data_IF_756841861965
#
_entry.id   IF_756841861965
#
_cell.length_a   1.000
_cell.length_b   1.000
_cell.length_c   1.000
_cell.angle_alpha   90.00
_cell.angle_beta   90.00
_cell.angle_gamma   90.00
#
_symmetry.space_group_name_H-M   'P 1'
#
loop_
_entity.id
_entity.type
_entity.pdbx_description
1 polymer ?
#
# COMPACT_ATOMS: atom_id res chain seq x y z
N UNK A 1 30.56 15.25 32.16
CA UNK A 1 31.13 14.82 33.27
C UNK A 1 33.08 15.82 32.40
N UNK A 2 33.30 16.66 32.89
CA UNK A 2 34.72 17.22 32.44
C UNK A 2 34.70 18.39 32.35
N UNK A 3 34.56 18.95 33.91
CA UNK A 3 34.98 20.33 35.02
C UNK A 3 34.60 19.76 36.11
N UNK A 4 35.09 20.23 36.99
CA UNK A 4 34.80 20.18 38.66
C UNK A 4 33.88 20.81 39.25
N UNK A 5 32.31 20.67 38.51
CA UNK A 5 31.39 20.83 39.31
C UNK A 5 30.59 20.05 40.03
N UNK A 6 30.04 19.77 41.25
CA UNK A 6 29.58 19.37 42.28
C UNK A 6 28.61 18.55 41.51
N UNK A 7 28.06 17.53 41.93
CA UNK A 7 26.71 16.90 41.39
C UNK A 7 25.01 18.00 42.04
N UNK A 8 25.74 18.52 42.48
CA UNK A 8 24.69 20.04 43.27
C UNK A 8 24.48 21.32 42.76
N UNK A 9 25.37 21.30 41.60
CA UNK A 9 25.29 22.75 40.55
C UNK A 9 24.18 22.92 39.24
N UNK A 10 23.35 23.83 39.66
CA UNK A 10 22.27 23.71 38.85
C UNK A 10 22.47 24.03 37.61
N UNK A 11 23.80 24.38 37.12
CA UNK A 11 24.16 24.27 35.70
C UNK A 11 24.14 23.01 35.05
N UNK A 12 24.23 22.03 35.92
CA UNK A 12 24.56 20.70 35.21
C UNK A 12 23.22 19.78 35.40
N UNK A 13 22.16 20.34 35.43
CA UNK A 13 20.60 20.16 35.07
C UNK A 13 20.65 19.63 34.03
N UNK A 14 20.79 18.60 33.87
CA UNK A 14 19.51 17.91 32.43
C UNK A 14 18.40 17.98 32.46
N UNK A 15 17.33 18.85 31.68
CA UNK A 15 15.88 18.74 31.84
C UNK A 15 15.69 17.54 30.62
N UNK A 16 14.99 16.14 31.00
CA UNK A 16 14.73 15.35 30.07
C UNK A 16 13.47 16.17 28.80
N UNK A 17 13.27 15.33 28.21
CA UNK A 17 12.52 15.42 27.00
C UNK A 17 11.21 16.08 27.23
N UNK A 18 10.15 15.37 28.45
CA UNK A 18 8.90 16.00 28.77
C UNK A 18 8.93 17.74 29.19
N UNK A 19 9.94 18.00 29.76
CA UNK A 19 9.76 19.72 30.88
C UNK A 19 10.48 20.31 29.59
N UNK A 20 11.42 19.84 28.82
CA UNK A 20 11.27 20.40 27.37
C UNK A 20 10.36 20.50 26.22
N UNK A 21 9.29 20.12 26.49
CA UNK A 21 8.15 20.17 25.80
C UNK A 21 7.13 20.68 26.89
N UNK A 22 7.65 21.57 27.66
CA UNK A 22 6.36 22.62 28.59
C UNK A 22 5.81 23.35 27.62
N UNK A 23 4.40 23.62 27.35
CA UNK A 23 3.46 23.90 26.87
C UNK A 23 2.84 24.05 25.79
N UNK A 24 3.50 22.55 25.58
CA UNK A 24 3.56 21.83 24.13
C UNK A 24 2.63 20.46 24.32
N UNK A 25 2.63 19.60 22.73
CA UNK A 25 2.08 18.65 22.86
C UNK A 25 3.71 17.50 22.79
N UNK A 26 3.58 16.30 24.06
CA UNK A 26 4.09 15.21 23.97
C UNK A 26 3.84 13.98 23.53
N UNK A 27 4.11 13.28 22.66
CA UNK A 27 4.24 12.42 21.58
C UNK A 27 4.60 11.15 22.00
N UNK A 28 4.42 10.03 22.39
CA UNK A 28 4.78 8.69 22.97
C UNK A 28 4.21 7.62 21.87
N UNK A 29 5.09 7.25 20.85
CA UNK A 29 4.78 6.09 20.27
C UNK A 29 4.77 4.36 20.97
N UNK A 30 3.87 3.80 21.10
CA UNK A 30 3.94 2.29 21.47
C UNK A 30 4.03 2.44 22.58
N UNK A 31 3.08 3.22 23.52
CA UNK A 31 3.49 3.42 25.37
C UNK A 31 3.02 2.03 25.65
N UNK A 32 3.10 1.16 25.70
CA UNK A 32 2.83 -0.12 25.99
C UNK A 32 4.49 -1.01 25.83
N UNK A 33 5.42 -0.38 24.55
CA UNK A 33 6.66 -1.06 25.30
C UNK A 33 7.43 -0.28 25.90
N UNK A 34 7.17 1.09 26.62
CA UNK A 34 7.66 1.54 27.58
C UNK A 34 8.36 0.37 29.04
N UNK A 35 9.06 0.41 29.08
CA UNK A 35 9.23 -0.06 31.15
C UNK A 35 8.54 0.78 31.85
N UNK A 36 7.61 -0.44 32.73
CA UNK A 36 6.66 0.49 33.49
C UNK A 36 7.28 1.34 34.53
N UNK A 37 8.53 1.06 34.69
CA UNK A 37 8.71 2.40 35.74
C UNK A 37 8.96 3.68 35.03
N UNK A 38 9.21 3.91 33.36
CA UNK A 38 8.71 4.81 32.54
C UNK A 38 7.25 5.14 32.79
N UNK A 39 6.51 4.43 32.59
CA UNK A 39 5.07 4.35 32.60
C UNK A 39 4.83 5.31 34.33
N UNK A 40 4.77 4.39 35.09
CA UNK A 40 5.22 5.16 36.55
C UNK A 40 5.47 6.47 36.67
N UNK A 41 7.08 7.02 35.56
CA UNK A 41 7.11 8.18 35.85
C UNK A 41 6.01 9.49 35.28
N UNK A 42 5.56 8.76 33.90
CA UNK A 42 4.46 9.34 33.64
C UNK A 42 3.38 9.95 34.27
N UNK A 43 2.94 9.06 35.03
CA UNK A 43 1.69 9.47 35.84
C UNK A 43 1.66 10.52 37.00
N UNK A 44 3.20 10.43 37.51
CA UNK A 44 3.40 11.96 38.15
C UNK A 44 3.08 13.23 37.36
N UNK A 45 3.73 12.93 35.87
CA UNK A 45 4.12 14.03 35.34
C UNK A 45 2.14 14.43 35.29
N UNK A 46 1.42 13.40 34.56
CA UNK A 46 -0.34 13.40 34.25
C UNK A 46 -1.05 13.58 35.62
N UNK A 47 -0.53 13.73 36.90
CA UNK A 47 -1.15 13.68 37.66
C UNK A 47 -1.05 14.73 38.40
N UNK A 48 0.59 15.07 39.12
CA UNK A 48 0.65 16.18 39.89
C UNK A 48 1.45 17.39 38.57
N UNK A 49 1.34 17.10 37.52
CA UNK A 49 2.17 17.96 36.32
C UNK A 49 3.35 18.86 37.00
N UNK A 50 4.36 17.76 37.96
CA UNK A 50 5.70 18.18 38.19
C UNK A 50 6.87 17.03 37.63
N UNK A 51 7.90 17.78 37.79
CA UNK A 51 9.16 16.84 37.39
C UNK A 51 9.93 16.88 38.75
N UNK A 52 10.18 15.71 39.52
CA UNK A 52 11.89 15.99 40.38
C UNK A 52 12.93 15.58 39.67
N UNK A 53 13.63 16.48 39.48
CA UNK A 53 15.06 15.69 39.36
C UNK A 53 15.84 15.02 40.11
N UNK A 54 16.33 13.88 40.20
CA UNK A 54 17.20 13.20 40.89
C UNK A 54 18.66 14.21 41.06
N UNK A 55 18.62 14.14 42.58
CA UNK A 55 19.92 14.93 43.82
C UNK A 55 19.60 16.47 43.45
N UNK A 56 18.77 16.97 42.95
CA UNK A 56 17.65 18.31 43.19
C UNK A 56 16.46 18.13 44.02
N UNK A 57 16.19 19.37 44.90
CA UNK A 57 14.90 19.18 45.52
C UNK A 57 13.86 20.09 44.73
N UNK A 58 14.04 20.51 43.19
CA UNK A 58 13.12 21.47 42.80
C UNK A 58 11.94 20.59 42.06
N UNK A 59 11.35 21.63 42.08
CA UNK A 59 10.05 20.83 41.26
C UNK A 59 9.10 21.93 40.51
N UNK A 60 9.09 21.38 38.88
CA UNK A 60 8.75 22.14 37.93
C UNK A 60 7.50 22.00 37.21
N UNK A 61 6.98 23.23 37.52
CA UNK A 61 5.36 23.15 37.28
C UNK A 61 5.41 23.08 35.61
N UNK A 62 4.67 21.78 34.85
CA UNK A 62 4.42 21.42 33.48
C UNK A 62 3.07 21.92 33.14
N UNK A 63 3.12 22.05 32.17
CA UNK A 63 1.65 22.14 31.00
C UNK A 63 2.20 21.49 29.84
N UNK A 64 1.75 19.96 29.84
CA UNK A 64 2.21 19.55 28.37
C UNK A 64 0.59 18.30 28.31
N UNK A 65 0.35 18.49 26.98
CA UNK A 65 -0.53 17.57 26.23
C UNK A 65 0.26 16.63 25.97
N UNK A 66 -0.06 15.32 26.62
CA UNK A 66 0.21 14.14 25.85
C UNK A 66 -0.87 13.19 25.24
N UNK A 67 -0.05 12.76 23.73
CA UNK A 67 -0.53 12.12 22.73
C UNK A 67 0.33 10.30 22.64
N UNK A 68 -0.60 9.54 22.86
CA UNK A 68 0.43 8.12 22.88
C UNK A 68 -0.50 7.48 21.95
N UNK A 69 0.23 6.56 20.90
CA UNK A 69 -0.19 5.20 20.55
C UNK A 69 -0.02 4.22 21.09
N UNK A 70 -0.71 3.14 20.94
CA UNK A 70 -1.00 2.18 21.74
C UNK A 70 -1.36 0.86 20.80
N UNK A 71 -1.07 -0.06 20.06
CA UNK A 71 -1.79 -1.78 19.82
C UNK A 71 -2.65 -2.00 20.43
N UNK A 72 -3.91 -2.58 20.22
CA UNK A 72 -5.18 -3.20 20.63
C UNK A 72 -4.78 -4.40 21.13
N UNK A 73 -3.92 -5.63 21.11
CA UNK A 73 -3.04 -6.74 21.00
C UNK A 73 -2.34 -6.66 22.46
N UNK A 74 -1.43 -5.32 22.38
CA UNK A 74 -0.64 -5.11 23.84
C UNK A 74 -2.08 -5.39 25.46
N UNK A 75 -2.81 -4.99 25.38
CA UNK A 75 -3.73 -5.25 26.35
C UNK A 75 -3.37 -6.42 27.07
N UNK A 76 -3.43 -7.53 25.97
CA UNK A 76 -3.47 -8.89 27.19
C UNK A 76 -2.13 -9.39 27.33
N UNK A 77 -0.72 -9.37 27.09
CA UNK A 77 0.20 -10.29 27.82
C UNK A 77 1.94 -9.82 28.10
N UNK A 78 2.26 -8.76 27.62
CA UNK A 78 3.58 -8.04 27.59
C UNK A 78 2.93 -6.28 27.03
N UNK A 79 3.79 -5.56 27.47
CA UNK A 79 3.34 -4.21 27.67
C UNK A 79 2.51 -3.55 27.35
N UNK A 80 1.15 -3.92 28.86
CA UNK A 80 0.53 -3.35 29.29
C UNK A 80 0.26 -1.97 30.29
N UNK A 81 -0.27 -1.35 29.63
CA UNK A 81 -0.40 0.13 30.16
C UNK A 81 -0.71 0.16 31.41
N UNK A 82 -0.40 0.19 32.88
CA UNK A 82 -0.48 0.15 34.09
C UNK A 82 -2.12 1.07 34.43
N UNK A 83 -2.91 0.14 34.90
CA UNK A 83 -4.56 0.32 34.98
C UNK A 83 -4.52 2.10 35.54
N UNK A 84 -3.39 2.90 36.49
CA UNK A 84 -3.53 4.30 36.90
C UNK A 84 -3.41 5.31 35.88
N UNK A 85 -2.33 4.74 34.65
CA UNK A 85 -2.41 5.56 33.38
C UNK A 85 -3.18 5.45 32.57
N UNK A 86 -4.03 4.54 32.63
CA UNK A 86 -4.96 3.99 31.62
C UNK A 86 -6.24 5.44 32.65
N UNK A 87 -6.72 5.18 33.95
CA UNK A 87 -7.41 6.05 34.37
C UNK A 87 -7.28 7.64 34.34
N UNK A 88 -6.19 7.91 33.91
CA UNK A 88 -5.42 9.37 33.79
C UNK A 88 -5.82 9.92 31.66
N UNK A 89 -6.25 8.64 31.06
CA UNK A 89 -6.27 9.74 29.45
C UNK A 89 -7.85 9.93 29.35
N UNK A 90 -7.64 10.92 28.71
CA UNK A 90 -9.06 11.80 29.09
C UNK A 90 -10.03 11.68 27.50
N UNK A 91 -8.99 10.92 26.61
CA UNK A 91 -9.79 10.54 25.46
C UNK A 91 -8.71 8.80 23.93
N UNK A 92 -9.71 7.83 24.15
CA UNK A 92 -8.92 7.09 23.34
C UNK A 92 -9.98 7.37 22.17
N UNK A 93 -8.90 7.38 21.10
CA UNK A 93 -9.24 7.32 19.81
C UNK A 93 -8.65 6.13 19.11
N UNK A 94 -10.03 5.39 18.30
CA UNK A 94 -9.49 4.22 17.74
C UNK A 94 -9.18 4.51 16.24
N UNK A 95 -7.98 4.50 15.99
CA UNK A 95 -7.43 4.50 14.13
C UNK A 95 -8.09 3.18 13.19
N UNK A 96 -8.12 3.37 12.48
CA UNK A 96 -8.58 2.29 11.36
C UNK A 96 -7.73 2.37 9.79
N UNK A 97 -7.54 1.43 9.06
CA UNK A 97 -7.38 1.59 7.99
C UNK A 97 -8.16 2.68 6.77
N UNK A 98 -7.47 3.04 5.79
CA UNK A 98 -8.74 3.54 4.95
C UNK A 98 -10.13 2.93 4.49
N UNK A 99 -11.26 3.60 4.48
CA UNK A 99 -12.03 3.07 4.62
C UNK A 99 -12.62 2.89 2.48
N UNK A 100 -11.61 3.73 1.97
CA UNK A 100 -12.33 3.65 0.73
C UNK A 100 -11.06 3.50 -0.12
N UNK A 101 -11.57 2.93 -1.37
CA UNK A 101 -10.47 3.53 -2.47
C UNK A 101 -9.71 4.46 -2.38
N UNK A 102 -10.51 5.85 -2.75
CA UNK A 102 -9.87 7.01 -3.22
C UNK A 102 -8.74 7.33 -2.31
N UNK A 103 -9.45 6.83 -0.68
CA UNK A 103 -8.35 7.25 0.61
C UNK A 103 -6.96 6.46 0.49
N UNK A 104 -7.02 5.31 -0.04
CA UNK A 104 -5.85 4.43 -0.40
C UNK A 104 -5.01 4.92 -1.47
N UNK A 105 -5.66 5.63 -2.51
CA UNK A 105 -5.10 5.86 -3.81
C UNK A 105 -4.41 7.11 -3.47
N UNK A 106 -5.25 8.24 -3.00
CA UNK A 106 -4.86 9.24 -2.09
C UNK A 106 -3.19 9.34 -1.62
N UNK A 107 -3.88 7.88 -0.47
CA UNK A 107 -1.91 7.88 0.52
C UNK A 107 -1.02 6.94 -0.19
N UNK A 108 -1.39 6.49 -1.02
CA UNK A 108 -0.50 5.51 -1.73
C UNK A 108 0.37 6.70 -2.89
N UNK A 109 -0.59 7.65 -3.64
CA UNK A 109 -0.02 8.52 -4.40
C UNK A 109 0.95 9.42 -3.49
N UNK A 110 0.63 9.67 -2.62
CA UNK A 110 1.36 11.09 -1.43
C UNK A 110 2.97 10.46 -1.13
N UNK A 111 2.86 9.37 -0.14
CA UNK A 111 3.34 8.58 0.30
C UNK A 111 4.51 7.88 -0.77
N UNK A 112 3.98 7.61 -1.93
CA UNK A 112 5.05 7.09 -2.94
C UNK A 112 6.34 8.20 -3.33
N UNK A 113 7.60 7.36 -3.08
CA UNK A 113 9.11 7.81 -3.91
C UNK A 113 8.73 8.24 -5.17
N UNK A 114 8.65 9.13 -5.78
CA UNK A 114 8.83 9.79 -6.77
C UNK A 114 10.22 9.69 -7.99
N UNK A 115 10.03 8.46 -8.36
CA UNK A 115 11.36 8.06 -9.38
C UNK A 115 11.50 8.82 -10.71
N UNK A 116 12.07 9.88 -10.14
CA UNK A 116 12.36 10.73 -11.52
C UNK A 116 13.07 9.97 -12.27
N UNK A 117 13.08 9.48 -13.19
CA UNK A 117 14.59 8.92 -14.66
C UNK A 117 14.29 9.98 -15.66
N UNK A 118 15.50 10.47 -15.67
CA UNK A 118 15.59 11.40 -17.28
C UNK A 118 15.34 11.11 -18.13
N UNK A 119 13.94 11.46 -19.26
CA UNK A 119 13.66 10.88 -20.13
C UNK A 119 12.70 9.95 -19.87
N UNK A 120 12.41 9.43 -19.18
CA UNK A 120 11.00 8.52 -19.18
C UNK A 120 9.66 9.69 -18.76
N UNK A 121 8.53 9.55 -19.10
CA UNK A 121 7.30 10.05 -19.15
C UNK A 121 6.09 9.11 -18.57
N UNK A 122 5.67 9.31 -16.92
CA UNK A 122 5.08 7.98 -16.03
C UNK A 122 4.07 8.65 -16.10
N UNK A 123 2.95 7.95 -16.75
CA UNK A 123 1.70 7.95 -16.73
C UNK A 123 0.96 6.48 -16.44
N UNK A 124 0.23 7.07 -14.89
CA UNK A 124 -0.54 5.89 -14.59
C UNK A 124 -2.05 6.00 -14.62
N UNK A 125 -2.57 5.12 -15.59
CA UNK A 125 -4.44 4.96 -15.84
C UNK A 125 -4.92 4.97 -14.29
N UNK A 126 -6.00 5.10 -14.25
CA UNK A 126 -6.51 5.61 -12.69
C UNK A 126 -7.12 3.97 -12.42
N UNK A 127 -7.51 3.06 -13.35
CA UNK A 127 -7.76 1.86 -13.15
C UNK A 127 -6.63 1.07 -12.39
N UNK A 128 -5.38 1.42 -13.06
CA UNK A 128 -4.23 0.50 -12.16
C UNK A 128 -4.00 1.33 -10.80
N UNK A 129 -4.50 1.98 -10.72
CA UNK A 129 -4.36 2.83 -9.20
C UNK A 129 -5.19 1.65 -8.41
N UNK A 130 -6.60 1.80 -8.70
CA UNK A 130 -7.45 0.95 -8.43
C UNK A 130 -7.41 -0.20 -8.27
N UNK A 131 -6.78 -1.12 -9.20
CA UNK A 131 -6.53 -2.09 -9.01
C UNK A 131 -5.42 -2.41 -7.56
N UNK A 132 -4.26 -2.11 -8.03
CA UNK A 132 -3.81 -1.67 -6.56
C UNK A 132 -4.22 -1.54 -5.31
N UNK A 133 -4.82 -0.40 -5.18
CA UNK A 133 -5.57 -0.18 -3.58
C UNK A 133 -6.93 -1.29 -3.47
N UNK A 134 -7.38 -2.07 -4.40
CA UNK A 134 -8.02 -2.61 -4.61
C UNK A 134 -6.97 -4.06 -3.91
N UNK A 135 -6.02 -4.38 -4.35
CA UNK A 135 -5.13 -5.59 -3.70
C UNK A 135 -5.61 -5.87 -2.58
N UNK A 136 -4.96 -4.46 -1.82
CA UNK A 136 -4.57 -4.25 -0.40
C UNK A 136 -6.28 -4.35 0.31
N UNK A 137 -7.12 -3.92 -0.07
CA UNK A 137 -8.84 -3.96 0.36
C UNK A 137 -9.08 -5.15 0.62
N UNK A 138 -8.83 -6.16 -0.59
CA UNK A 138 -9.16 -7.70 -0.32
C UNK A 138 -8.60 -8.24 0.24
N UNK A 139 -6.89 -7.67 0.61
CA UNK A 139 -6.39 -8.78 1.73
C UNK A 139 -6.52 -8.22 3.08
N UNK A 140 -7.18 -6.82 3.64
CA UNK A 140 -7.60 -6.92 4.72
C UNK A 140 -8.89 -7.63 4.96
N UNK A 141 -9.95 -8.36 4.00
CA UNK A 141 -10.59 -9.20 4.07
C UNK A 141 -10.42 -10.49 3.79
N UNK A 142 -9.27 -10.79 3.75
CA UNK A 142 -9.14 -12.12 3.32
C UNK A 142 -9.02 -13.29 4.44
N UNK A 143 -9.43 -14.25 4.64
CA UNK A 143 -9.46 -15.43 5.43
C UNK A 143 -8.00 -16.11 5.02
N UNK A 144 -7.19 -15.60 4.30
CA UNK A 144 -6.00 -16.30 4.28
C UNK A 144 -4.75 -15.95 4.93
N UNK A 145 -4.92 -14.48 5.22
CA UNK A 145 -4.09 -13.25 5.86
C UNK A 145 -5.11 -13.22 7.45
N UNK A 146 -3.92 -13.44 7.92
CA UNK A 146 -3.90 -12.60 9.74
C UNK A 146 -4.67 -11.36 9.79
N UNK A 147 -5.64 -11.16 10.45
CA UNK A 147 -6.59 -10.11 10.41
C UNK A 147 -5.26 -9.44 11.42
N UNK A 148 -5.08 -10.18 12.55
CA UNK A 148 -4.35 -9.76 13.62
C UNK A 148 -3.25 -8.70 13.53
N UNK A 149 -2.31 -9.33 12.55
CA UNK A 149 -1.50 -8.59 12.51
C UNK A 149 -1.85 -7.37 11.54
N UNK A 150 -2.89 -7.35 10.65
CA UNK A 150 -3.56 -6.52 9.64
C UNK A 150 -2.56 -6.33 8.25
N UNK A 151 -3.04 -5.41 7.94
CA UNK A 151 -2.31 -5.15 6.51
C UNK A 151 -2.48 -3.55 6.05
N UNK A 152 -1.44 -3.43 6.33
CA UNK A 152 -1.01 -1.67 6.27
C UNK A 152 -1.21 -0.74 5.15
N UNK A 153 -1.60 0.23 5.04
CA UNK A 153 -1.01 1.12 3.60
C UNK A 153 0.20 0.83 3.44
N UNK A 154 1.25 0.74 4.26
CA UNK A 154 2.69 0.57 3.36
C UNK A 154 2.94 -0.73 2.16
N UNK A 155 1.87 -1.56 2.03
CA UNK A 155 1.97 -2.80 1.66
C UNK A 155 0.88 -1.52 0.02
N UNK A 156 0.40 -1.32 -0.25
CA UNK A 156 -0.41 -0.41 -1.70
C UNK A 156 0.84 0.45 -1.56
N UNK A 157 1.65 1.25 -0.96
CA UNK A 157 2.90 2.09 -1.60
C UNK A 157 3.61 1.34 -1.94
N UNK A 158 4.53 0.24 -1.62
CA UNK A 158 5.22 -0.72 -2.12
C UNK A 158 4.76 -1.47 -3.37
N UNK A 159 3.67 -1.82 -3.47
CA UNK A 159 2.75 -2.18 -4.83
C UNK A 159 2.78 -1.15 -5.52
N UNK A 160 3.00 -0.10 -5.34
CA UNK A 160 2.03 0.86 -6.30
C UNK A 160 3.94 1.21 -7.00
N UNK A 161 5.01 1.79 -6.07
CA UNK A 161 6.20 1.67 -6.64
C UNK A 161 6.70 0.97 -7.39
N UNK A 162 6.65 -0.61 -6.74
CA UNK A 162 6.98 -1.80 -7.45
C UNK A 162 6.31 -2.32 -8.92
N UNK A 163 4.95 -1.91 -9.29
CA UNK A 163 4.38 -2.08 -11.00
C UNK A 163 4.66 -0.87 -11.75
N UNK A 164 5.34 0.67 -10.91
CA UNK A 164 5.89 1.47 -11.41
C UNK A 164 7.26 1.28 -12.14
N UNK A 165 7.72 0.74 -11.14
CA UNK A 165 9.86 0.48 -11.28
C UNK A 165 9.48 -0.66 -12.30
N UNK A 166 8.71 -2.12 -12.20
CA UNK A 166 8.78 -2.56 -13.47
C UNK A 166 8.31 -2.61 -14.81
N UNK A 167 7.07 -1.38 -14.52
CA UNK A 167 6.84 -0.60 -16.24
C UNK A 167 8.00 0.52 -16.87
N UNK A 168 8.97 0.99 -15.99
CA UNK A 168 9.86 1.27 -16.06
C UNK A 168 11.21 1.00 -16.92
N UNK A 169 11.04 -0.54 -15.98
CA UNK A 169 12.65 -1.08 -16.47
C UNK A 169 11.68 -1.59 -17.88
N UNK A 170 10.20 -2.31 -18.25
CA UNK A 170 10.20 -2.42 -19.30
C UNK A 170 10.10 -1.68 -20.14
N UNK A 171 9.82 -0.56 -19.58
CA UNK A 171 9.81 0.62 -21.13
C UNK A 171 11.67 0.90 -21.27
N UNK A 172 12.31 0.85 -20.26
CA UNK A 172 13.67 0.71 -20.59
C UNK A 172 14.10 -0.05 -21.54
N UNK A 173 14.15 -1.41 -21.39
CA UNK A 173 14.21 -2.37 -22.07
C UNK A 173 13.80 -2.48 -23.53
N UNK A 174 12.69 -1.85 -23.73
CA UNK A 174 11.71 -1.53 -25.26
C UNK A 174 12.66 -0.38 -25.63
N UNK A 175 13.04 0.09 -25.87
CA UNK A 175 13.08 1.66 -25.88
C UNK A 175 12.12 2.91 -25.83
N UNK A 176 11.25 2.63 -25.27
CA UNK A 176 10.00 3.52 -24.60
C UNK A 176 10.35 4.89 -23.74
N UNK A 177 10.00 5.61 -24.31
CA UNK A 177 9.94 6.81 -22.94
C UNK A 177 8.76 7.17 -22.32
N UNK A 178 7.42 5.99 -23.12
CA UNK A 178 6.22 6.59 -22.62
C UNK A 178 6.12 5.31 -21.47
N UNK A 179 6.31 5.32 -19.54
CA UNK A 179 5.66 4.34 -19.43
C UNK A 179 4.43 4.48 -18.46
N UNK A 180 3.48 3.60 -18.71
CA UNK A 180 1.99 3.15 -18.50
C UNK A 180 2.50 1.80 -17.88
N UNK A 181 1.78 1.32 -16.71
CA UNK A 181 1.85 -0.01 -16.11
C UNK A 181 0.61 -0.66 -16.91
N UNK A 182 0.70 -1.65 -17.20
CA UNK A 182 -0.14 -2.60 -17.27
C UNK A 182 -0.28 -3.96 -16.83
N UNK A 183 -1.15 -4.41 -16.73
CA UNK A 183 -1.27 -5.93 -16.15
C UNK A 183 -0.41 -6.33 -15.95
N UNK A 184 0.25 -7.05 -16.67
CA UNK A 184 2.02 -7.81 -17.05
C UNK A 184 2.78 -7.39 -16.08
N UNK A 185 2.65 -6.02 -15.20
CA UNK A 185 3.77 -5.33 -14.38
C UNK A 185 2.82 -5.53 -12.83
N UNK A 186 1.47 -6.02 -12.77
CA UNK A 186 1.22 -6.23 -11.29
C UNK A 186 1.93 -7.79 -11.00
N UNK A 187 2.25 -8.41 -11.34
CA UNK A 187 3.31 -9.49 -11.19
C UNK A 187 4.36 -9.39 -10.41
N UNK A 188 4.99 -8.00 -10.70
CA UNK A 188 5.89 -7.17 -9.51
C UNK A 188 5.55 -7.27 -8.17
N UNK A 189 3.92 -7.27 -7.74
CA UNK A 189 3.39 -6.95 -6.45
C UNK A 189 3.48 -7.92 -5.78
N UNK A 190 3.66 -9.52 -6.17
CA UNK A 190 4.09 -10.38 -5.64
C UNK A 190 5.27 -10.44 -4.74
N UNK A 191 6.35 -9.77 -5.43
CA UNK A 191 7.31 -9.93 -4.04
C UNK A 191 7.37 -8.30 -3.10
N UNK A 192 6.46 -7.57 -3.29
CA UNK A 192 6.56 -6.14 -2.55
C UNK A 192 5.37 -7.14 -1.57
N UNK A 193 4.32 -7.74 -1.41
CA UNK A 193 3.36 -8.04 -1.08
C UNK A 193 3.80 -9.46 0.03
N UNK A 194 4.23 -10.34 -0.31
CA UNK A 194 5.08 -11.87 0.13
C UNK A 194 5.79 -11.45 1.29
N UNK A 195 6.63 -10.20 1.97
CA UNK A 195 7.29 -10.19 2.92
C UNK A 195 6.44 -8.99 3.78
N UNK A 196 5.64 -8.84 3.03
CA UNK A 196 4.17 -7.81 4.26
C UNK A 196 2.64 -8.44 4.59
N UNK A 197 2.51 -9.48 4.48
CA UNK A 197 1.22 -10.06 4.58
C UNK A 197 1.82 -11.25 5.79
N UNK A 198 1.10 -11.51 6.74
CA UNK A 198 1.29 -12.29 7.43
C UNK A 198 0.27 -13.69 7.31
N UNK A 199 0.08 -14.90 6.85
CA UNK A 199 -0.78 -16.02 6.56
C UNK A 199 -1.66 -16.52 7.77
N UNK A 200 -2.89 -16.46 7.89
CA UNK A 200 -3.43 -17.21 9.07
C UNK A 200 -3.64 -18.47 8.84
N UNK A 201 -2.78 -19.23 7.88
CA UNK A 201 -2.95 -20.69 7.31
C UNK A 201 -2.17 -21.73 7.71
N UNK A 202 -3.25 -22.89 8.50
CA UNK A 202 -2.22 -24.13 8.71
C UNK A 202 -1.94 -24.69 7.19
N UNK A 203 -0.90 -25.01 7.10
CA UNK A 203 -0.38 -26.03 6.04
C UNK A 203 0.56 -25.30 4.84
N UNK A 204 0.60 -25.82 3.76
CA UNK A 204 1.86 -25.64 2.64
C UNK A 204 1.10 -24.31 1.80
N UNK A 205 0.24 -23.38 1.81
CA UNK A 205 -0.03 -22.36 0.90
C UNK A 205 0.70 -21.55 0.58
N UNK A 206 1.39 -21.31 -0.56
CA UNK A 206 2.62 -20.77 -0.93
C UNK A 206 1.65 -19.16 -1.11
N UNK A 207 2.32 -18.11 -0.49
CA UNK A 207 1.74 -17.12 -0.14
C UNK A 207 1.64 -16.08 -1.66
N UNK A 208 2.80 -16.68 -2.82
CA UNK A 208 2.31 -16.30 -4.06
C UNK A 208 1.13 -16.79 -4.68
N UNK A 209 0.70 -17.81 -4.34
CA UNK A 209 -0.83 -17.98 -4.59
C UNK A 209 -1.95 -16.67 -4.10
N UNK A 210 -1.82 -16.82 -2.69
CA UNK A 210 -2.75 -16.11 -2.24
C UNK A 210 -2.75 -14.16 -2.64
N UNK A 211 -1.70 -13.94 -3.37
CA UNK A 211 -1.28 -12.58 -3.86
C UNK A 211 -1.65 -12.86 -5.14
N UNK A 212 -1.55 -14.00 -6.01
CA UNK A 212 -2.08 -13.61 -7.22
C UNK A 212 -3.41 -14.24 -7.35
N UNK A 213 -3.91 -14.58 -6.67
CA UNK A 213 -5.76 -14.64 -6.33
C UNK A 213 -6.35 -13.14 -5.98
N UNK A 214 -5.40 -12.11 -4.93
CA UNK A 214 -5.89 -11.25 -4.65
C UNK A 214 -6.01 -10.30 -5.73
N UNK A 215 -4.48 -10.06 -6.85
CA UNK A 215 -4.28 -9.14 -7.74
C UNK A 215 -5.58 -9.82 -8.94
N UNK A 216 -5.94 -11.41 -9.17
CA UNK A 216 -7.07 -11.38 -10.08
C UNK A 216 -8.25 -11.25 -9.52
N UNK A 217 -8.88 -11.61 -7.92
CA UNK A 217 -9.80 -10.62 -7.48
C UNK A 217 -10.13 -8.90 -7.77
N UNK A 218 -8.88 -8.32 -7.48
CA UNK A 218 -8.86 -6.92 -7.70
C UNK A 218 -9.10 -6.48 -9.15
N UNK A 219 -8.55 -7.05 -10.31
CA UNK A 219 -8.95 -7.29 -11.62
C UNK A 219 -10.26 -7.05 -12.62
N UNK A 220 -10.82 -8.11 -11.73
CA UNK A 220 -12.30 -8.63 -11.59
C UNK A 220 -13.00 -7.87 -10.97
N UNK A 221 -13.19 -7.23 -9.42
CA UNK A 221 -13.32 -6.13 -9.20
C UNK A 221 -13.82 -4.62 -10.01
N UNK A 222 -12.51 -4.42 -10.18
CA UNK A 222 -12.30 -3.11 -10.90
C UNK A 222 -12.80 -3.05 -12.12
N UNK A 223 -12.56 -4.31 -12.95
CA UNK A 223 -13.25 -4.69 -14.38
C UNK A 223 -14.87 -4.28 -14.31
N UNK A 224 -15.32 -4.89 -13.63
CA UNK A 224 -17.06 -4.89 -12.99
C UNK A 224 -17.50 -3.58 -13.32
N UNK A 225 -16.35 -2.63 -12.59
CA UNK A 225 -16.89 -1.35 -12.17
C UNK A 225 -16.93 -0.56 -13.84
N UNK A 226 -16.27 -0.67 -14.72
CA UNK A 226 -15.70 -0.23 -15.81
C UNK A 226 -16.67 -0.76 -16.96
N UNK A 227 -16.98 -2.34 -17.19
CA UNK A 227 -17.48 -2.90 -18.20
C UNK A 227 -18.41 -4.35 -17.63
N UNK A 228 -18.95 -4.36 -18.63
CA UNK A 228 -19.59 -5.58 -18.53
C UNK A 228 -18.97 -6.46 -19.46
N UNK A 229 -19.11 -7.62 -19.49
CA UNK A 229 -18.22 -8.94 -20.00
C UNK A 229 -19.02 -8.51 -21.60
N UNK A 230 -20.04 -8.53 -21.62
CA UNK A 230 -20.96 -8.27 -22.75
C UNK A 230 -21.05 -7.29 -24.21
N UNK A 231 -20.02 -6.38 -23.30
CA UNK A 231 -19.97 -5.49 -24.13
C UNK A 231 -18.76 -5.92 -24.90
N UNK A 232 -18.21 -6.58 -24.83
CA UNK A 232 -17.28 -7.05 -25.79
C UNK A 232 -17.20 -8.25 -26.44
N UNK A 233 -18.62 -8.29 -27.03
CA UNK A 233 -19.17 -9.76 -27.64
C UNK A 233 -18.11 -9.86 -29.22
N UNK A 234 -18.30 -8.57 -29.90
CA UNK A 234 -17.93 -8.46 -31.03
C UNK A 234 -16.39 -8.75 -31.06
N UNK A 235 -15.55 -8.10 -29.99
CA UNK A 235 -14.14 -9.07 -29.52
C UNK A 235 -14.13 -10.59 -29.31
N UNK A 236 -15.17 -11.16 -28.38
CA UNK A 236 -14.82 -12.53 -28.91
C UNK A 236 -15.33 -13.19 -29.31
N UNK A 237 -16.24 -12.82 -30.52
CA UNK A 237 -16.56 -13.78 -31.83
C UNK A 237 -15.57 -13.19 -32.59
N UNK A 238 -14.65 -12.30 -32.48
CA UNK A 238 -13.10 -12.22 -33.23
C UNK A 238 -12.16 -13.79 -32.78
N UNK A 239 -11.88 -13.91 -31.58
CA UNK A 239 -11.06 -14.84 -30.82
C UNK A 239 -11.85 -16.27 -31.42
N UNK A 240 -13.34 -16.29 -31.55
CA UNK A 240 -13.96 -18.09 -31.52
C UNK A 240 -13.75 -17.98 -33.46
N UNK A 241 -13.03 -17.21 -34.50
CA UNK A 241 -13.01 -17.00 -35.50
C UNK A 241 -11.15 -16.79 -36.19
N UNK A 242 -10.85 -17.38 -34.86
CA UNK A 242 -9.22 -17.58 -34.95
C UNK A 242 -8.45 -16.57 -34.41
N UNK A 243 -8.60 -15.39 -34.05
CA UNK A 243 -8.20 -14.09 -33.73
C UNK A 243 -7.03 -14.79 -32.66
N UNK A 244 -6.15 -14.38 -31.92
CA UNK A 244 -4.69 -14.32 -31.24
C UNK A 244 -4.40 -13.08 -30.72
N UNK A 245 -4.52 -12.99 -29.53
CA UNK A 245 -3.91 -11.69 -29.03
C UNK A 245 -2.83 -12.14 -28.27
N UNK A 246 -1.37 -11.64 -28.11
CA UNK A 246 -0.08 -11.76 -27.45
C UNK A 246 -0.27 -10.27 -27.12
N UNK A 247 0.19 -10.92 -25.64
CA UNK A 247 0.23 -9.65 -24.51
C UNK A 247 1.84 -10.43 -23.53
N UNK A 248 2.85 -9.10 -23.26
CA UNK A 248 3.62 -9.21 -22.71
C UNK A 248 4.57 -8.54 -22.04
N UNK A 249 5.44 -8.52 -21.27
CA UNK A 249 6.31 -7.32 -20.88
C UNK A 249 7.88 -7.45 -21.50
N UNK A 250 7.59 -8.12 -22.84
CA UNK A 250 8.67 -7.76 -24.10
C UNK A 250 7.94 -7.53 -25.06
N UNK A 251 6.64 -7.32 -25.27
CA UNK A 251 6.00 -6.36 -26.05
C UNK A 251 6.11 -5.13 -26.33
N UNK A 252 6.38 -4.51 -27.02
CA UNK A 252 6.52 -3.04 -27.74
C UNK A 252 4.63 -2.81 -27.60
N UNK A 253 4.57 -1.25 -27.11
CA UNK A 253 3.44 -0.60 -27.06
C UNK A 253 2.76 -0.48 -28.70
N UNK A 254 3.53 -0.43 -29.38
CA UNK A 254 3.23 -0.21 -30.80
C UNK A 254 2.39 -1.50 -31.10
N UNK A 255 3.01 -2.83 -30.49
CA UNK A 255 2.65 -4.24 -31.31
C UNK A 255 1.22 -4.31 -31.06
N UNK A 256 0.98 -3.92 -29.76
CA UNK A 256 -0.91 -3.73 -29.65
C UNK A 256 -1.64 -2.91 -30.18
N UNK A 257 -1.63 -2.07 -30.94
CA UNK A 257 -2.02 -0.90 -31.74
C UNK A 257 -2.19 -1.80 -33.43
N UNK A 258 -0.92 -2.69 -33.21
CA UNK A 258 -1.23 -3.68 -34.54
C UNK A 258 -1.63 -4.55 -34.72
N UNK A 259 -2.20 -5.20 -33.90
CA UNK A 259 -2.51 -6.42 -33.68
C UNK A 259 -4.34 -6.12 -33.26
N UNK A 260 -4.78 -4.82 -33.05
CA UNK A 260 -5.83 -4.20 -32.40
C UNK A 260 -6.79 -4.19 -33.99
N UNK A 261 -6.09 -3.21 -34.39
CA UNK A 261 -6.33 -2.39 -35.38
C UNK A 261 -7.08 -2.92 -36.41
N UNK A 262 -7.52 -3.82 -36.65
CA UNK A 262 -8.18 -4.82 -37.12
C UNK A 262 -9.73 -5.16 -36.33
N UNK A 263 -9.38 -5.22 -35.53
CA UNK A 263 -10.55 -5.64 -34.12
C UNK A 263 -11.52 -4.91 -33.86
N UNK A 264 -13.02 -4.87 -34.12
CA UNK A 264 -13.88 -4.34 -33.80
C UNK A 264 -14.05 -4.07 -32.31
N UNK A 265 -14.71 -3.28 -31.75
CA UNK A 265 -15.21 -2.99 -30.38
C UNK A 265 -14.45 -2.73 -29.45
N UNK A 266 -13.13 -2.61 -29.68
CA UNK A 266 -12.04 -1.68 -28.41
C UNK A 266 -12.49 -0.62 -28.60
N UNK A 267 -12.54 0.50 -29.88
CA UNK A 267 -12.37 1.87 -29.55
C UNK A 267 -13.34 2.45 -28.04
N UNK A 268 -14.79 2.28 -28.05
CA UNK A 268 -15.11 2.54 -26.79
C UNK A 268 -14.42 2.35 -25.40
N UNK A 269 -14.22 0.98 -25.37
CA UNK A 269 -13.89 0.99 -24.47
C UNK A 269 -12.13 1.63 -23.73
N UNK A 270 -11.77 1.87 -24.57
CA UNK A 270 -10.09 3.01 -24.79
C UNK A 270 -10.65 3.89 -24.67
N UNK A 271 -11.82 4.15 -25.05
CA UNK A 271 -11.64 5.66 -24.85
C UNK A 271 -12.47 6.07 -23.63
N UNK A 272 -13.54 5.05 -23.06
CA UNK A 272 -13.88 5.54 -21.74
C UNK A 272 -12.55 5.17 -20.49
N UNK A 273 -11.51 4.66 -20.97
CA UNK A 273 -10.87 4.92 -19.81
C UNK A 273 -9.60 5.80 -20.45
N UNK A 274 -10.02 6.38 -20.78
CA UNK A 274 -8.86 7.97 -21.63
C UNK A 274 -7.74 7.59 -22.30
N UNK A 275 -8.01 6.08 -23.19
CA UNK A 275 -6.44 5.75 -23.36
C UNK A 275 -6.41 6.14 -24.68
N UNK A 276 -6.57 7.28 -25.31
CA UNK A 276 -6.03 7.86 -27.23
C UNK A 276 -5.21 8.22 -27.23
N UNK A 277 -4.83 8.20 -28.12
CA UNK A 277 -3.62 9.54 -28.30
C UNK A 277 -1.79 8.49 -28.03
N UNK A 278 -2.03 8.29 -27.05
CA UNK A 278 -1.00 7.13 -26.64
C UNK A 278 -0.75 5.71 -26.56
N UNK A 279 0.42 5.11 -27.26
CA UNK A 279 0.13 3.56 -27.78
C UNK A 279 0.69 2.97 -26.32
N UNK A 280 1.48 3.16 -25.52
CA UNK A 280 1.47 2.76 -23.84
C UNK A 280 -0.03 2.67 -23.55
N UNK A 281 -0.70 3.98 -23.11
CA UNK A 281 -1.52 3.86 -22.78
C UNK A 281 -3.22 2.83 -23.23
N UNK A 282 -2.72 2.66 -24.67
CA UNK A 282 -3.77 1.54 -25.50
C UNK A 282 -3.47 0.15 -25.14
N UNK A 283 -2.19 -0.04 -24.95
CA UNK A 283 -1.44 -1.85 -24.11
C UNK A 283 -1.93 -1.89 -23.28
N UNK A 284 -1.99 -0.63 -22.11
CA UNK A 284 -2.45 -1.01 -20.89
C UNK A 284 -4.02 -1.19 -20.17
N UNK A 285 -4.67 -0.56 -21.34
CA UNK A 285 -6.12 -0.77 -21.53
C UNK A 285 -6.51 -2.34 -22.09
N UNK A 286 -5.70 -2.79 -23.34
CA UNK A 286 -5.78 -3.44 -24.13
C UNK A 286 -6.05 -4.93 -22.87
N UNK A 287 -4.58 -4.96 -22.10
CA UNK A 287 -4.39 -6.12 -21.40
C UNK A 287 -5.24 -6.24 -20.11
N UNK A 288 -5.37 -5.19 -19.66
CA UNK A 288 -6.65 -5.08 -18.73
C UNK A 288 -8.45 -5.28 -19.02
N UNK A 289 -8.43 -4.91 -20.32
CA UNK A 289 -9.98 -5.85 -20.75
C UNK A 289 -10.05 -7.50 -21.11
N UNK A 290 -8.81 -7.59 -21.66
CA UNK A 290 -8.43 -9.32 -22.19
C UNK A 290 -8.14 -10.09 -20.98
N UNK A 291 -7.65 -9.38 -20.02
CA UNK A 291 -7.73 -9.84 -18.18
C UNK A 291 -8.97 -10.25 -17.95
N UNK A 292 -9.38 -8.94 -17.59
CA UNK A 292 -11.01 -8.77 -17.41
C UNK A 292 -11.97 -10.27 -18.32
N UNK A 293 -12.23 -9.70 -19.39
CA UNK A 293 -12.80 -11.04 -20.33
C UNK A 293 -12.14 -12.66 -19.63
N UNK A 294 -11.05 -12.93 -19.53
CA UNK A 294 -10.26 -14.19 -18.84
C UNK A 294 -10.39 -14.35 -17.71
N UNK A 295 -10.82 -13.32 -16.73
CA UNK A 295 -10.99 -13.96 -15.25
C UNK A 295 -12.89 -13.93 -15.57
N UNK A 296 -13.77 -13.20 -15.87
CA UNK A 296 -15.16 -13.58 -16.38
C UNK A 296 -15.13 -14.89 -16.98
N UNK A 297 -14.57 -15.72 -17.77
CA UNK A 297 -14.29 -16.73 -17.98
C UNK A 297 -14.87 -16.91 -19.63
N UNK A 298 -14.51 -15.50 -20.23
CA UNK A 298 -14.82 -15.18 -22.17
C UNK A 298 -13.96 -15.31 -22.89
N UNK A 299 -12.60 -15.64 -22.00
CA UNK A 299 -11.43 -16.17 -22.66
C UNK A 299 -10.15 -16.87 -21.93
N UNK A 300 -9.19 -17.97 -23.07
CA UNK A 300 -8.73 -18.84 -22.43
C UNK A 300 -7.36 -17.83 -22.18
N UNK A 301 -6.53 -17.86 -21.02
CA UNK A 301 -4.90 -17.81 -21.41
C UNK A 301 -3.98 -18.90 -21.10
N UNK A 302 -3.14 -18.82 -21.81
CA UNK A 302 -2.05 -19.57 -21.33
C UNK A 302 -0.57 -18.83 -21.86
N UNK A 303 0.29 -19.54 -21.14
CA UNK A 303 1.44 -18.94 -20.76
C UNK A 303 2.20 -19.97 -21.89
N UNK A 304 3.17 -18.87 -22.36
CA UNK A 304 4.01 -19.30 -24.01
C UNK A 304 5.11 -19.06 -23.67
N UNK A 305 6.58 -19.40 -23.32
CA UNK A 305 7.62 -18.71 -23.40
C UNK A 305 7.76 -17.25 -22.57
N UNK A 306 7.17 -16.83 -21.61
CA UNK A 306 7.48 -15.44 -20.45
C UNK A 306 6.23 -14.42 -21.48
N UNK A 307 5.30 -15.25 -22.65
CA UNK A 307 4.01 -14.00 -22.93
C UNK A 307 2.82 -14.92 -22.56
N UNK A 308 1.85 -13.99 -22.57
CA UNK A 308 0.51 -14.19 -22.17
C UNK A 308 -0.09 -14.35 -24.03
N UNK A 309 -0.96 -15.68 -23.98
CA UNK A 309 -1.91 -15.42 -25.17
C UNK A 309 -2.86 -15.80 -24.94
N UNK A 310 -4.01 -14.95 -25.33
CA UNK A 310 -5.59 -15.03 -24.97
C UNK A 310 -6.20 -15.68 -26.48
N UNK A 311 -6.99 -16.72 -25.82
CA UNK A 311 -7.61 -17.37 -27.08
C UNK A 311 -8.91 -17.73 -26.83
N UNK A 312 -10.24 -18.23 -27.78
CA UNK A 312 -10.79 -19.16 -27.41
C UNK A 312 -10.85 -20.28 -27.31
#
# INVERSE_FOLDING_TARGET
MAEGRYLSDELTIHYGMIPRTNRGIFCINELPDLAERIQVGLLNIMEERDVQIRGYKIRLPLDVYVVASANPEDYTNRGRIITPLKDRVGSEIRTHYPLTIDHEIMIMEEESSKMLTDGLDVTVPQFMKEIVAEVTHLARSSNDISQRSGVSVRVTVANYENVLSNASRRALRLKERQVVPRVSDLEAIIASTSGKIELDTVGDVKEERVVKKLINGAIMSVFGQYFEPKEFEQLVAGFERGLNVQVGDDMPSMEYVNQLSKVGGLSKAIDKLSGRGNPATIASTVEFILEGLHLNRRLNKDAVGGKTRYRR
#
